data_IF_386289190071
#
_entry.id   IF_386289190071
#
_cell.length_a   1.000
_cell.length_b   1.000
_cell.length_c   1.000
_cell.angle_alpha   90.00
_cell.angle_beta   90.00
_cell.angle_gamma   90.00
#
_symmetry.space_group_name_H-M   'P 1'
#
loop_
_entity.id
_entity.type
_entity.pdbx_description
1 polymer ?
#
# COMPACT_ATOMS: atom_id res chain seq x y z
N UNK A 1 5.51 9.56 4.15
CA UNK A 1 4.89 10.25 3.56
C UNK A 1 3.69 11.19 4.06
N UNK A 2 2.76 10.68 4.77
CA UNK A 2 1.62 11.01 5.32
C UNK A 2 1.39 11.26 7.39
N UNK A 3 2.71 10.61 7.53
CA UNK A 3 3.04 10.29 9.23
C UNK A 3 1.75 9.32 9.93
N UNK A 4 1.94 9.37 10.77
CA UNK A 4 0.84 8.88 11.76
C UNK A 4 -0.64 9.60 12.18
N UNK A 5 -1.30 8.83 11.39
CA UNK A 5 -2.70 9.92 11.54
C UNK A 5 -3.86 9.36 12.01
N UNK A 6 -3.47 8.57 13.00
CA UNK A 6 -4.00 7.85 14.41
C UNK A 6 -5.24 7.07 13.72
N UNK A 7 -6.57 7.32 14.21
CA UNK A 7 -7.86 7.03 13.42
C UNK A 7 -7.98 6.76 11.63
N UNK A 8 -7.43 7.91 11.46
CA UNK A 8 -7.56 8.06 9.61
C UNK A 8 -6.61 7.07 9.20
N UNK A 9 -5.89 6.45 9.63
CA UNK A 9 -4.72 5.60 8.84
C UNK A 9 -4.84 4.71 8.15
N UNK A 10 -6.06 3.96 8.80
CA UNK A 10 -6.64 2.93 7.36
C UNK A 10 -7.45 3.33 6.54
N UNK A 11 -8.48 4.70 6.85
CA UNK A 11 -8.78 5.24 5.39
C UNK A 11 -7.86 5.81 4.64
N UNK A 12 -6.89 6.23 5.31
CA UNK A 12 -5.68 6.97 3.63
C UNK A 12 -5.22 5.77 3.15
N UNK A 13 -4.81 4.10 3.56
CA UNK A 13 -3.95 3.40 3.31
C UNK A 13 -5.16 2.52 2.11
N UNK A 14 -6.69 2.36 2.51
CA UNK A 14 -7.48 2.09 1.73
C UNK A 14 -7.56 3.19 0.00
N UNK A 15 -7.72 4.71 0.83
CA UNK A 15 -7.81 5.64 -0.63
C UNK A 15 -6.48 5.17 -1.39
N UNK A 16 -5.13 4.84 -0.83
CA UNK A 16 -4.38 4.32 -1.81
C UNK A 16 -4.43 3.14 -2.31
N UNK A 17 -4.86 2.40 -1.93
CA UNK A 17 -5.13 0.87 -2.70
C UNK A 17 -6.07 1.56 -3.67
N UNK A 18 -7.39 2.14 -3.62
CA UNK A 18 -8.24 2.54 -4.67
C UNK A 18 -7.45 3.13 -5.44
N UNK A 19 -6.51 4.21 -5.28
CA UNK A 19 -5.90 4.94 -6.49
C UNK A 19 -5.29 4.12 -6.92
N UNK A 20 -4.25 3.20 -6.52
CA UNK A 20 -3.58 2.20 -7.30
C UNK A 20 -4.34 1.67 -8.22
N UNK A 21 -5.52 1.22 -8.16
CA UNK A 21 -6.34 0.25 -8.64
C UNK A 21 -6.89 1.15 -9.77
N UNK A 22 -7.21 2.32 -9.82
CA UNK A 22 -8.00 3.58 -10.56
C UNK A 22 -7.60 3.29 -12.15
N UNK A 23 -8.45 3.10 -12.66
CA UNK A 23 -8.55 3.40 -14.49
C UNK A 23 -7.97 4.73 -14.77
N UNK A 24 -7.84 5.34 -13.84
CA UNK A 24 -6.98 7.09 -14.04
C UNK A 24 -6.13 6.89 -13.57
N UNK A 25 -5.44 5.54 -13.02
CA UNK A 25 -3.56 5.06 -12.85
C UNK A 25 -3.59 4.61 -14.28
N UNK A 26 -3.00 5.42 -14.92
CA UNK A 26 -2.76 4.85 -16.70
C UNK A 26 -1.37 4.09 -16.54
N UNK A 27 -0.07 4.61 -15.84
CA UNK A 27 0.71 4.05 -15.55
C UNK A 27 1.10 2.81 -14.58
N UNK A 28 -0.20 2.33 -13.89
CA UNK A 28 0.07 1.23 -12.84
C UNK A 28 0.91 1.79 -11.52
N UNK A 29 1.19 3.02 -11.66
CA UNK A 29 2.31 3.66 -10.30
C UNK A 29 1.46 2.89 -9.02
N UNK A 30 2.24 2.26 -8.57
CA UNK A 30 2.10 1.96 -6.73
C UNK A 30 2.97 3.56 -6.00
N UNK A 31 1.97 3.87 -5.06
CA UNK A 31 2.91 4.30 -3.87
C UNK A 31 3.82 4.13 -3.47
N UNK A 32 5.27 5.71 -3.76
CA UNK A 32 6.17 4.85 -3.49
C UNK A 32 6.64 5.15 -1.64
N UNK A 33 7.60 4.29 -1.39
CA UNK A 33 8.00 4.31 -0.15
C UNK A 33 9.48 5.42 0.12
N UNK A 34 8.94 6.13 0.68
CA UNK A 34 9.74 7.32 1.35
C UNK A 34 10.39 7.31 2.57
N UNK A 35 11.80 7.17 2.40
CA UNK A 35 13.00 6.75 3.60
C UNK A 35 14.11 6.75 3.33
N UNK A 36 15.08 6.57 4.21
CA UNK A 36 16.02 6.73 3.84
C UNK A 36 17.26 5.89 3.50
N UNK A 37 16.69 4.96 2.61
CA UNK A 37 17.32 3.84 2.50
C UNK A 37 18.21 2.53 3.12
N UNK A 38 18.37 3.00 3.78
CA UNK A 38 18.85 1.91 5.04
C UNK A 38 18.30 1.01 5.61
N UNK A 39 18.29 -0.17 5.44
CA UNK A 39 17.49 -1.10 5.35
C UNK A 39 18.23 -2.00 6.71
N UNK A 40 17.00 -2.49 7.52
CA UNK A 40 17.86 -3.49 9.05
C UNK A 40 18.38 -4.48 8.43
N UNK A 41 19.63 -4.95 9.16
CA UNK A 41 20.13 -6.00 8.48
C UNK A 41 20.14 -7.30 9.23
N UNK A 42 18.87 -7.33 10.38
CA UNK A 42 18.55 -8.17 11.21
C UNK A 42 17.38 -8.68 10.80
N UNK A 43 16.99 -8.25 9.41
CA UNK A 43 15.71 -8.64 8.94
C UNK A 43 16.01 -9.37 7.40
N UNK A 44 15.33 -9.84 7.29
CA UNK A 44 15.48 -10.69 5.37
C UNK A 44 15.49 -9.40 4.50
N UNK A 45 15.84 -9.63 3.23
CA UNK A 45 15.89 -8.86 2.15
C UNK A 45 14.65 -8.75 1.66
N UNK A 46 13.67 -7.49 1.99
CA UNK A 46 12.41 -7.68 1.61
C UNK A 46 12.60 -6.54 0.30
N UNK A 47 11.10 -7.03 -0.78
CA UNK A 47 10.98 -6.40 -2.19
C UNK A 47 9.98 -5.30 -1.80
N UNK A 48 10.49 -4.34 -1.87
CA UNK A 48 10.25 -3.07 -1.08
C UNK A 48 9.38 -2.59 -2.81
N UNK A 49 9.19 -1.34 -2.33
CA UNK A 49 8.13 -0.55 -3.96
C UNK A 49 9.10 0.95 -4.18
N UNK A 50 9.56 0.99 -5.29
CA UNK A 50 10.38 1.55 -5.29
C UNK A 50 9.67 2.56 -6.52
N UNK A 51 10.07 4.29 -7.05
CA UNK A 51 9.48 5.02 -7.40
C UNK A 51 9.98 4.30 -9.29
N UNK A 52 9.78 3.26 -9.93
CA UNK A 52 9.86 2.22 -11.00
C UNK A 52 9.16 0.94 -10.83
N UNK A 53 8.67 0.94 -9.79
CA UNK A 53 7.57 -0.56 -9.61
C UNK A 53 5.71 -0.14 -10.15
N UNK A 54 6.05 -0.89 -10.78
CA UNK A 54 4.18 -0.92 -11.05
C UNK A 54 3.71 -2.01 -11.00
N UNK A 55 2.09 -1.79 -10.42
CA UNK A 55 1.00 -3.17 -10.62
C UNK A 55 1.22 -3.94 -11.72
N UNK A 56 1.02 -5.05 -11.58
CA UNK A 56 1.05 -5.98 -12.52
C UNK A 56 -0.54 -5.57 -13.39
N UNK A 57 -0.32 -5.57 -14.76
CA UNK A 57 -1.12 -5.42 -15.51
C UNK A 57 -2.29 -6.44 -15.68
N UNK A 58 -2.22 -7.54 -15.32
CA UNK A 58 -3.28 -8.93 -15.26
C UNK A 58 -4.26 -8.16 -13.84
N UNK A 59 -5.48 -8.62 -14.69
CA UNK A 59 -6.38 -8.29 -14.15
C UNK A 59 -7.10 -10.20 -13.75
N UNK A 60 -7.72 -10.16 -12.87
CA UNK A 60 -8.54 -8.95 -11.80
C UNK A 60 -7.51 -8.61 -10.91
N UNK A 61 -6.91 -7.62 -10.41
CA UNK A 61 -6.26 -6.82 -9.57
C UNK A 61 -7.08 -6.58 -8.57
N UNK A 62 -6.17 -6.70 -7.08
CA UNK A 62 -5.95 -6.83 -5.86
C UNK A 62 -5.11 -6.31 -4.73
N UNK A 63 -5.65 -5.46 -4.19
CA UNK A 63 -4.78 -4.77 -3.01
C UNK A 63 -5.09 -5.03 -1.59
N UNK A 64 -4.33 -5.33 -0.60
CA UNK A 64 -4.72 -5.54 0.90
C UNK A 64 -3.98 -4.32 1.89
N UNK A 65 -4.69 -3.43 2.18
CA UNK A 65 -4.16 -2.68 3.71
C UNK A 65 -4.16 -3.90 4.81
N UNK A 66 -3.32 -3.88 5.58
CA UNK A 66 -2.86 -4.24 7.09
C UNK A 66 -2.95 -2.95 8.03
N UNK A 67 -4.27 -2.77 8.71
CA UNK A 67 -3.73 -1.53 9.95
C UNK A 67 -3.93 -2.45 11.71
N UNK A 68 -3.05 -1.52 12.48
CA UNK A 68 -2.91 -2.71 14.00
C UNK A 68 -3.21 -1.57 14.62
N UNK A 69 -4.06 -1.26 15.72
CA UNK A 69 -4.27 -0.42 16.77
C UNK A 69 -3.93 -0.70 18.11
N UNK A 70 -4.26 0.08 19.11
CA UNK A 70 -4.30 -0.33 20.47
C UNK A 70 -5.12 -1.25 20.79
N UNK A 71 -5.04 -1.98 21.82
CA UNK A 71 -6.40 -2.68 22.12
C UNK A 71 -6.55 -3.74 21.41
N UNK A 72 -5.68 -4.50 20.35
CA UNK A 72 -6.03 -5.08 19.22
C UNK A 72 -6.97 -4.67 17.97
N UNK A 73 -7.15 -3.62 17.90
CA UNK A 73 -8.32 -3.50 16.87
C UNK A 73 -7.54 -3.66 15.17
N UNK A 74 -7.27 -4.75 15.12
CA UNK A 74 -6.44 -4.81 13.76
C UNK A 74 -7.48 -5.32 13.04
N UNK A 75 -6.96 -4.77 11.92
CA UNK A 75 -8.26 -5.10 10.19
C UNK A 75 -7.33 -4.96 8.81
N UNK A 76 -8.01 -6.17 8.22
CA UNK A 76 -6.87 -6.41 6.85
C UNK A 76 -8.11 -6.50 5.98
N UNK A 77 -8.40 -5.30 4.72
CA UNK A 77 -8.96 -5.02 3.70
C UNK A 77 -8.27 -5.52 2.99
N UNK A 78 -9.24 -6.13 1.89
CA UNK A 78 -8.92 -6.03 0.18
C UNK A 78 -9.71 -5.26 -0.50
N UNK A 79 -9.16 -4.71 -1.16
CA UNK A 79 -9.94 -3.94 -2.58
C UNK A 79 -9.72 -4.54 -3.35
N UNK A 80 -10.60 -4.74 -4.35
CA UNK A 80 -10.45 -5.82 -5.86
C UNK A 80 -10.86 -4.46 -6.62
N UNK A 81 -10.50 -4.44 -7.86
CA UNK A 81 -10.95 -3.66 -8.95
C UNK A 81 -12.18 -4.41 -9.21
N UNK A 82 -13.28 -3.48 -9.86
CA UNK A 82 -14.52 -3.45 -10.62
C UNK A 82 -14.58 -4.37 -11.59
N UNK A 83 -15.32 -5.25 -12.04
CA UNK A 83 -15.49 -5.87 -13.14
C UNK A 83 -15.62 -5.32 -14.35
#
# INVERSE_FOLDING_TARGET
MTGHTLGAAGALEAAFCWLSLSPDNHEHALPPLVWDGQPDPELPPLQWVTPATRLTSIAPRYLMSNSFAFGGNNVSQIIGEAP
#
